data_IF_627823233523
#
_entry.id   IF_627823233523
#
_cell.length_a   1.000
_cell.length_b   1.000
_cell.length_c   1.000
_cell.angle_alpha   90.00
_cell.angle_beta   90.00
_cell.angle_gamma   90.00
#
_symmetry.space_group_name_H-M   'P 1'
#
loop_
_entity.id
_entity.type
_entity.pdbx_description
1 polymer ?
#
# COMPACT_ATOMS: atom_id res chain seq x y z
N UNK A 1 20.63 32.32 -29.57
CA UNK A 1 19.17 31.75 -28.91
C UNK A 1 19.80 30.89 -28.33
N UNK A 2 18.79 31.14 -26.82
CA UNK A 2 19.29 30.20 -25.75
C UNK A 2 18.72 28.40 -26.27
N UNK A 3 19.79 27.53 -25.85
CA UNK A 3 18.84 26.16 -25.47
C UNK A 3 17.51 26.44 -25.40
N UNK A 4 16.56 25.61 -25.09
CA UNK A 4 15.66 25.06 -24.98
C UNK A 4 15.88 24.93 -23.26
N UNK A 5 15.22 25.02 -22.12
CA UNK A 5 15.19 24.83 -21.16
C UNK A 5 15.54 23.00 -20.76
N UNK A 6 16.80 22.40 -20.34
CA UNK A 6 16.98 21.13 -20.19
C UNK A 6 14.98 20.32 -19.40
N UNK A 7 14.90 19.66 -20.43
CA UNK A 7 13.76 18.91 -19.78
C UNK A 7 13.86 18.30 -18.57
N UNK A 8 13.50 18.00 -16.99
CA UNK A 8 14.09 17.81 -15.66
C UNK A 8 13.04 16.15 -16.30
N UNK A 9 14.12 14.84 -15.64
CA UNK A 9 12.84 13.93 -15.70
C UNK A 9 11.95 13.70 -14.97
N UNK A 10 10.47 13.84 -14.61
CA UNK A 10 9.91 13.87 -14.60
C UNK A 10 9.73 12.69 -13.29
N UNK A 11 10.00 12.41 -12.09
CA UNK A 11 9.77 11.80 -11.03
C UNK A 11 8.86 11.87 -11.13
N UNK A 12 7.69 10.16 -11.03
CA UNK A 12 6.38 9.93 -11.05
C UNK A 12 6.90 9.33 -9.85
N UNK A 13 5.36 9.83 -8.98
CA UNK A 13 5.34 8.73 -7.46
C UNK A 13 4.13 8.18 -8.12
N UNK A 14 3.86 6.92 -7.64
CA UNK A 14 2.96 6.18 -7.62
C UNK A 14 2.75 5.68 -6.24
N UNK A 15 1.28 6.16 -5.65
CA UNK A 15 0.61 5.78 -4.79
C UNK A 15 -0.42 4.42 -4.79
N UNK A 16 -0.22 3.21 -4.36
CA UNK A 16 -0.37 2.12 -4.15
C UNK A 16 -1.33 1.83 -2.80
N UNK A 17 -3.12 1.31 -3.19
CA UNK A 17 -3.59 1.05 -2.07
C UNK A 17 -3.06 -0.44 -1.62
N UNK A 18 -3.07 -1.01 -0.19
CA UNK A 18 -3.38 -2.62 -0.08
C UNK A 18 -4.95 -3.40 -0.82
N UNK A 19 -5.28 -4.05 -0.57
CA UNK A 19 -6.50 -4.66 -1.06
C UNK A 19 -7.21 -4.85 -0.08
N UNK A 20 -8.14 -5.12 -0.40
CA UNK A 20 -9.04 -5.12 0.66
C UNK A 20 -9.01 -6.02 1.90
N UNK A 21 -8.67 -5.34 3.15
CA UNK A 21 -8.16 -5.97 4.28
C UNK A 21 -9.01 -7.35 4.90
N UNK A 22 -8.56 -8.28 5.34
CA UNK A 22 -9.64 -9.33 6.27
C UNK A 22 -10.43 -9.00 7.59
N UNK A 23 -11.50 -7.93 7.78
CA UNK A 23 -11.97 -7.47 8.76
C UNK A 23 -13.57 -7.00 8.28
N UNK A 24 -14.31 -7.03 9.81
CA UNK A 24 -15.87 -6.51 8.95
C UNK A 24 -16.05 -5.38 8.61
N UNK A 25 -16.80 -4.94 7.39
CA UNK A 25 -17.07 -3.67 6.43
C UNK A 25 -17.25 -3.27 7.60
N UNK A 26 -16.86 -1.49 7.83
CA UNK A 26 -17.25 -0.68 8.42
C UNK A 26 -16.20 -1.07 9.99
N UNK A 27 -15.37 -1.28 10.17
CA UNK A 27 -14.24 -1.46 11.18
C UNK A 27 -13.82 -0.43 10.83
N UNK A 28 -13.20 0.11 12.43
CA UNK A 28 -11.75 0.70 12.39
C UNK A 28 -10.36 -0.02 12.20
N UNK A 29 -10.01 0.60 11.62
CA UNK A 29 -8.54 0.14 11.37
C UNK A 29 -7.25 0.76 10.61
N UNK A 30 -6.32 1.00 11.42
CA UNK A 30 -5.09 1.77 10.77
C UNK A 30 -3.89 0.61 11.14
N UNK A 31 -3.13 1.13 12.35
CA UNK A 31 -2.37 0.27 12.85
C UNK A 31 -2.25 -1.13 13.20
N UNK A 32 -3.66 -1.55 13.03
CA UNK A 32 -3.55 -3.08 13.13
C UNK A 32 -3.16 -3.50 12.26
N UNK A 33 -2.69 -4.45 12.40
CA UNK A 33 -1.86 -5.51 11.49
C UNK A 33 -2.69 -6.15 11.01
N UNK A 34 -3.73 -6.26 10.61
CA UNK A 34 -4.45 -7.22 9.70
C UNK A 34 -4.28 -7.52 8.54
N UNK A 35 -4.22 -8.65 7.55
CA UNK A 35 -3.96 -9.55 6.90
C UNK A 35 -5.11 -8.55 5.60
N UNK A 36 -4.58 -8.72 4.33
CA UNK A 36 -5.25 -8.26 2.91
C UNK A 36 -6.05 -9.85 2.54
N UNK A 37 -7.05 -9.36 1.97
CA UNK A 37 -7.71 -10.93 1.40
C UNK A 37 -6.65 -11.22 0.24
N UNK A 38 -6.02 -12.58 0.16
CA UNK A 38 -5.16 -12.94 -0.67
C UNK A 38 -5.54 -13.37 -2.22
N UNK A 39 -6.53 -13.25 -2.59
CA UNK A 39 -7.15 -13.89 -3.78
C UNK A 39 -6.79 -11.85 -4.95
N UNK A 40 -7.69 -11.19 -3.85
CA UNK A 40 -7.73 -9.91 -4.08
C UNK A 40 -6.14 -9.20 -3.72
N UNK A 41 -5.17 -9.67 -3.23
CA UNK A 41 -3.96 -8.79 -3.32
C UNK A 41 -3.41 -9.69 -4.62
N UNK A 42 -3.32 -11.38 -4.80
CA UNK A 42 -2.96 -11.50 -6.40
C UNK A 42 -3.26 -10.51 -7.19
N UNK A 43 -4.70 -10.15 -7.40
CA UNK A 43 -5.42 -9.47 -8.44
C UNK A 43 -4.65 -8.19 -8.50
N UNK A 44 -4.47 -7.33 -7.49
CA UNK A 44 -3.73 -6.09 -7.58
C UNK A 44 -2.25 -6.29 -7.78
N UNK A 45 -1.62 -7.02 -7.32
CA UNK A 45 -0.14 -7.27 -8.08
C UNK A 45 -0.14 -7.64 -8.88
N UNK A 46 -1.24 -8.23 -9.84
CA UNK A 46 -1.01 -8.59 -11.02
C UNK A 46 -1.10 -7.29 -12.01
N UNK A 47 -2.34 -6.32 -11.56
CA UNK A 47 -2.19 -4.92 -12.62
C UNK A 47 -1.25 -4.10 -12.16
N UNK A 48 -0.34 -4.37 -10.78
CA UNK A 48 0.45 -3.15 -10.67
C UNK A 48 1.92 -4.03 -10.74
N UNK A 49 1.93 -5.04 -11.15
CA UNK A 49 3.33 -5.32 -11.94
C UNK A 49 3.10 -4.85 -13.43
N UNK A 50 2.00 -4.85 -14.27
CA UNK A 50 1.93 -4.67 -15.42
C UNK A 50 1.95 -3.07 -15.60
N UNK A 51 1.44 -1.93 -15.03
CA UNK A 51 1.42 -1.31 -14.56
C UNK A 51 2.91 -0.43 -14.39
N UNK A 52 3.50 -0.86 -13.61
CA UNK A 52 5.15 -0.85 -12.87
C UNK A 52 5.61 -0.07 -14.17
N UNK A 53 6.58 1.29 -14.33
CA UNK A 53 7.78 1.00 -15.49
C UNK A 53 8.50 0.28 -15.23
N UNK A 54 9.78 -0.15 -16.27
CA UNK A 54 11.17 -0.45 -15.90
C UNK A 54 11.85 0.92 -15.00
N UNK A 55 12.50 0.66 -13.78
CA UNK A 55 13.44 1.13 -13.26
C UNK A 55 12.38 1.60 -11.97
N UNK A 56 11.58 1.29 -11.65
CA UNK A 56 10.94 1.70 -10.76
C UNK A 56 11.23 1.03 -9.27
N UNK A 57 11.02 1.66 -7.86
CA UNK A 57 11.90 0.92 -6.93
C UNK A 57 10.59 1.02 -5.90
N UNK A 58 10.23 -0.13 -5.35
CA UNK A 58 8.80 0.43 -4.28
C UNK A 58 9.34 0.54 -2.75
N UNK A 59 8.67 1.46 -2.29
CA UNK A 59 8.36 1.49 -0.72
C UNK A 59 7.48 0.84 0.00
N UNK A 60 7.36 0.36 1.01
CA UNK A 60 5.98 -0.38 1.64
C UNK A 60 6.11 -0.61 2.93
N UNK A 61 4.98 0.00 3.59
CA UNK A 61 4.25 -0.27 4.95
C UNK A 61 4.89 -1.87 5.60
N UNK A 62 5.31 -1.73 6.65
CA UNK A 62 5.66 -2.56 7.11
C UNK A 62 4.09 -3.53 7.80
N UNK A 63 3.14 -2.79 7.56
CA UNK A 63 1.94 -3.94 7.70
C UNK A 63 2.07 -4.68 6.99
N UNK A 64 1.04 -6.01 7.59
CA UNK A 64 1.06 -7.57 6.76
C UNK A 64 0.70 -7.51 5.26
N UNK A 65 -0.62 -6.75 5.36
CA UNK A 65 -1.46 -6.08 4.19
C UNK A 65 -0.67 -5.35 3.16
N UNK A 66 0.37 -4.86 3.30
CA UNK A 66 1.31 -3.90 2.58
C UNK A 66 2.45 -4.55 1.68
N UNK A 67 2.61 -5.40 3.01
CA UNK A 67 4.10 -6.59 2.57
C UNK A 67 3.57 -7.55 2.03
N UNK A 68 2.48 -8.44 1.82
CA UNK A 68 1.91 -8.78 1.06
C UNK A 68 1.88 -8.33 -0.23
N UNK A 69 1.00 -7.66 -0.64
CA UNK A 69 1.36 -6.91 -1.67
C UNK A 69 2.34 -6.68 -2.89
N UNK A 70 3.27 -6.03 -1.87
CA UNK A 70 5.00 -5.64 -2.23
C UNK A 70 5.50 -7.36 -2.86
N UNK A 71 5.25 -8.09 -1.82
CA UNK A 71 6.03 -9.68 -2.22
C UNK A 71 5.62 -10.02 -3.51
N UNK A 72 4.00 -10.28 -3.45
CA UNK A 72 3.38 -10.79 -4.45
C UNK A 72 3.84 -9.75 -5.54
N UNK A 73 3.67 -8.65 -6.03
CA UNK A 73 4.15 -7.84 -7.30
C UNK A 73 6.19 -8.13 -7.51
N UNK A 74 6.84 -8.52 -6.48
CA UNK A 74 8.00 -8.80 -6.62
C UNK A 74 8.19 -10.22 -7.20
N UNK A 75 7.41 -10.95 -6.61
CA UNK A 75 7.12 -12.25 -7.75
C UNK A 75 6.81 -12.16 -9.33
N UNK A 76 5.83 -11.22 -9.31
CA UNK A 76 5.83 -11.36 -10.78
C UNK A 76 6.85 -10.11 -11.71
N UNK A 77 7.36 -9.19 -10.72
CA UNK A 77 8.66 -8.74 -11.32
C UNK A 77 10.17 -8.88 -10.33
N UNK A 78 10.60 -10.01 -10.69
CA UNK A 78 11.93 -10.34 -9.90
C UNK A 78 13.36 -9.11 -9.96
N UNK A 79 12.79 -7.88 -10.68
CA UNK A 79 14.01 -7.14 -10.95
C UNK A 79 13.53 -5.85 -9.99
N UNK A 80 11.90 -5.62 -9.35
CA UNK A 80 11.79 -4.69 -8.56
C UNK A 80 12.52 -4.54 -7.39
N UNK A 81 13.15 -3.94 -6.70
CA UNK A 81 13.60 -3.38 -5.86
C UNK A 81 12.48 -3.18 -4.73
N UNK A 82 12.72 -3.85 -3.79
CA UNK A 82 11.48 -3.35 -2.73
C UNK A 82 11.83 -3.00 -0.99
N UNK A 83 11.38 -2.37 -0.43
CA UNK A 83 11.99 -1.53 0.63
C UNK A 83 10.92 -1.15 1.80
N UNK A 84 11.12 -2.14 2.62
CA UNK A 84 10.32 -1.88 4.14
C UNK A 84 10.40 -0.10 4.62
N UNK A 85 9.43 0.32 5.28
CA UNK A 85 9.30 1.41 5.67
C UNK A 85 8.37 1.44 6.63
N UNK A 86 8.64 1.49 8.04
CA UNK A 86 7.39 1.91 8.93
C UNK A 86 7.07 2.97 8.87
N UNK A 87 7.50 3.88 8.10
CA UNK A 87 7.02 5.24 8.36
C UNK A 87 5.83 5.63 8.09
N UNK A 88 5.68 4.41 7.08
CA UNK A 88 4.82 4.74 6.07
C UNK A 88 3.27 4.13 6.68
N UNK A 89 2.88 3.30 7.83
CA UNK A 89 1.98 2.86 8.53
C UNK A 89 0.93 4.19 8.55
N UNK A 90 0.05 3.28 8.47
CA UNK A 90 -1.49 3.96 8.69
C UNK A 90 -1.63 4.55 10.40
N UNK A 91 -2.55 5.41 9.93
CA UNK A 91 -2.55 6.43 11.63
C UNK A 91 -2.94 4.83 12.64
N UNK A 92 -2.70 5.17 13.83
CA UNK A 92 -2.95 4.10 14.67
C UNK A 92 -4.23 4.94 15.71
N UNK A 93 -5.38 4.78 15.44
CA UNK A 93 -6.23 4.68 15.98
C UNK A 93 -6.58 4.30 17.68
N UNK A 94 -5.47 3.52 18.12
CA UNK A 94 -5.34 3.45 19.61
C UNK A 94 -6.73 2.43 19.89
N UNK A 95 -7.47 2.93 20.93
CA UNK A 95 -8.10 2.20 22.10
C UNK A 95 -9.67 1.57 20.63
N UNK A 96 -10.11 2.22 19.41
CA UNK A 96 -10.81 2.52 18.40
C UNK A 96 -10.40 1.00 17.55
N UNK A 97 -9.01 0.77 17.60
CA UNK A 97 -8.76 -0.41 16.62
C UNK A 97 -9.69 -1.51 16.66
N UNK A 98 -9.89 -2.34 15.67
CA UNK A 98 -10.76 -3.27 15.54
C UNK A 98 -12.14 -3.27 15.70
N UNK A 99 -12.52 -1.77 16.37
CA UNK A 99 -13.92 -1.76 16.63
C UNK A 99 -14.75 -1.07 15.51
N UNK A 100 -16.36 -1.36 15.43
CA UNK A 100 -16.79 -1.08 14.31
C UNK A 100 -17.20 0.53 14.53
N UNK A 101 -16.87 0.92 13.54
CA UNK A 101 -16.70 2.51 13.64
C UNK A 101 -18.53 3.40 14.05
N UNK A 102 -19.64 2.18 13.62
CA UNK A 102 -20.59 2.73 14.15
C UNK A 102 -20.53 2.92 16.28
N UNK A 103 -19.98 1.73 16.68
CA UNK A 103 -19.50 1.86 18.25
C UNK A 103 -19.06 2.54 18.79
N UNK A 104 -18.25 3.04 18.13
CA UNK A 104 -16.92 4.47 18.22
C UNK A 104 -17.87 5.66 18.79
N UNK A 105 -18.74 6.05 17.94
CA UNK A 105 -19.30 7.34 17.42
C UNK A 105 -20.40 7.56 18.91
N UNK A 106 -20.90 6.67 19.33
CA UNK A 106 -21.53 6.66 20.71
C UNK A 106 -20.63 6.49 21.83
N UNK A 107 -19.83 6.74 22.13
CA UNK A 107 -18.98 6.99 23.18
C UNK A 107 -17.84 7.53 23.11
N UNK A 108 -18.32 8.58 21.97
CA UNK A 108 -16.65 9.77 21.83
C UNK A 108 -17.83 11.20 22.61
#
# INVERSE_FOLDING_TARGET
MSPPPAVRPRARLWLVRHAQPVVAAGTCYGALDVPADAAATQVAAQRLAQALPAGAAAHYSTLQRCELLALATQALQPNLPIHPDARLREMDFGAWEGHAWDSIGQSA
#
